data_IF_368752445457
#
_entry.id   IF_368752445457
#
_cell.length_a   1.000
_cell.length_b   1.000
_cell.length_c   1.000
_cell.angle_alpha   90.00
_cell.angle_beta   90.00
_cell.angle_gamma   90.00
#
_symmetry.space_group_name_H-M   'P 1'
#
loop_
_entity.id
_entity.type
_entity.pdbx_description
1 polymer ?
#
# COMPACT_ATOMS: atom_id res chain seq x y z
N UNK A 1 -33.83 -10.12 11.84
CA UNK A 1 -34.62 -9.38 10.90
C UNK A 1 -34.09 -7.86 10.53
N UNK A 2 -33.76 -7.75 9.03
CA UNK A 2 -32.96 -6.76 8.88
C UNK A 2 -34.06 -5.61 7.93
N UNK A 3 -34.49 -4.77 8.94
CA UNK A 3 -35.32 -3.24 8.21
C UNK A 3 -35.21 -3.21 6.41
N UNK A 4 -36.27 -3.24 6.04
CA UNK A 4 -36.20 -3.00 4.13
C UNK A 4 -35.40 -1.19 4.36
N UNK A 5 -34.50 -1.29 3.08
CA UNK A 5 -33.86 -0.13 3.01
C UNK A 5 -34.60 0.67 2.52
N UNK A 6 -36.27 0.70 2.25
CA UNK A 6 -36.97 1.40 1.95
C UNK A 6 -37.67 2.96 2.46
N UNK A 7 -37.16 2.73 3.67
CA UNK A 7 -37.42 4.15 4.56
C UNK A 7 -36.43 5.19 4.78
N UNK A 8 -35.17 4.96 3.69
CA UNK A 8 -34.12 6.35 3.71
C UNK A 8 -33.61 6.58 4.85
N UNK A 9 -33.33 5.54 5.27
CA UNK A 9 -32.26 5.52 6.75
C UNK A 9 -30.82 4.90 6.13
N UNK A 10 -30.16 6.07 6.24
CA UNK A 10 -28.89 5.35 5.70
C UNK A 10 -28.24 4.40 6.84
N UNK A 11 -28.13 2.77 6.37
CA UNK A 11 -26.75 2.26 7.08
C UNK A 11 -25.10 2.55 7.40
N UNK A 12 -24.95 3.19 8.31
CA UNK A 12 -23.56 3.29 8.48
C UNK A 12 -22.35 2.50 9.36
N UNK A 13 -21.45 1.81 8.58
CA UNK A 13 -20.58 1.08 9.46
C UNK A 13 -19.78 1.51 10.22
N UNK A 14 -19.25 1.84 11.02
CA UNK A 14 -18.54 2.71 11.77
C UNK A 14 -17.59 1.34 12.50
N UNK A 15 -16.19 1.39 12.62
CA UNK A 15 -14.74 0.78 12.58
C UNK A 15 -13.89 1.11 13.33
N UNK A 16 -13.80 2.65 14.05
CA UNK A 16 -13.29 2.75 14.90
C UNK A 16 -13.39 2.36 16.17
N UNK A 17 -12.32 1.84 16.76
CA UNK A 17 -12.65 1.64 18.19
C UNK A 17 -12.26 3.09 19.18
N UNK A 18 -13.15 2.72 20.26
CA UNK A 18 -12.81 4.03 21.23
C UNK A 18 -13.64 5.53 21.04
N UNK A 19 -14.62 5.62 20.24
CA UNK A 19 -14.98 7.16 20.33
C UNK A 19 -16.95 7.05 20.88
N UNK A 20 -17.01 7.05 22.35
CA UNK A 20 -18.16 7.75 22.52
C UNK A 20 -18.63 9.33 21.88
N UNK A 21 -19.95 8.97 21.20
CA UNK A 21 -20.59 10.25 20.76
C UNK A 21 -20.74 9.83 19.63
N UNK A 22 -20.61 8.98 18.99
CA UNK A 22 -21.01 8.32 17.21
C UNK A 22 -21.94 9.27 17.11
N UNK A 23 -23.37 9.11 17.53
CA UNK A 23 -24.48 9.58 17.41
C UNK A 23 -24.45 10.79 16.55
N UNK A 24 -24.17 11.72 17.12
CA UNK A 24 -24.01 13.09 17.04
C UNK A 24 -22.87 13.64 14.96
N UNK A 25 -22.03 12.79 15.20
CA UNK A 25 -21.45 12.31 13.46
C UNK A 25 -22.37 11.76 12.44
N UNK A 26 -23.39 10.84 12.49
CA UNK A 26 -24.23 10.87 11.33
C UNK A 26 -25.47 11.02 10.96
N UNK A 27 -25.67 12.63 10.63
CA UNK A 27 -26.25 12.71 10.13
C UNK A 27 -26.75 12.65 8.68
N UNK A 28 -28.08 12.66 7.84
CA UNK A 28 -28.01 12.23 6.62
C UNK A 28 -27.26 13.10 5.57
N UNK A 29 -27.32 14.42 5.97
CA UNK A 29 -26.13 15.18 5.62
C UNK A 29 -24.91 14.95 5.76
N UNK A 30 -24.37 14.17 6.73
CA UNK A 30 -22.87 14.17 6.86
C UNK A 30 -22.37 12.74 5.46
N UNK A 31 -23.30 11.72 6.12
CA UNK A 31 -23.26 10.99 5.17
C UNK A 31 -23.41 11.10 3.68
N UNK A 32 -24.29 11.94 3.54
CA UNK A 32 -24.14 12.12 1.51
C UNK A 32 -23.33 13.20 1.09
N UNK A 33 -22.39 14.18 2.08
CA UNK A 33 -21.05 14.71 1.72
C UNK A 33 -20.25 13.21 2.27
N UNK A 34 -20.07 12.74 2.97
CA UNK A 34 -18.92 11.63 2.67
C UNK A 34 -19.15 10.74 1.57
N UNK A 35 -20.02 10.00 1.55
CA UNK A 35 -20.41 9.70 -0.06
C UNK A 35 -19.89 10.55 -1.28
N UNK A 36 -20.22 11.47 -1.08
CA UNK A 36 -19.73 12.61 -2.11
C UNK A 36 -18.02 12.66 -2.32
N UNK A 37 -17.76 13.27 -1.31
CA UNK A 37 -16.13 12.95 -1.11
C UNK A 37 -15.30 11.76 -1.55
N UNK A 38 -15.99 10.34 -1.15
CA UNK A 38 -15.27 8.92 -1.82
C UNK A 38 -16.07 9.38 -3.41
N UNK A 39 -16.78 9.24 -3.97
CA UNK A 39 -16.54 9.08 -4.35
C UNK A 39 -16.15 9.89 -5.54
N UNK A 40 -15.91 11.26 -5.57
CA UNK A 40 -14.95 12.34 -6.08
C UNK A 40 -13.43 11.68 -5.93
N UNK A 41 -12.62 11.14 -4.60
CA UNK A 41 -11.76 10.63 -4.54
C UNK A 41 -11.40 9.73 -5.50
N UNK A 42 -12.64 8.32 -5.66
CA UNK A 42 -11.98 7.61 -6.56
C UNK A 42 -12.23 7.57 -8.15
N UNK A 43 -13.28 8.88 -8.29
CA UNK A 43 -12.95 9.21 -9.37
C UNK A 43 -11.96 10.01 -10.11
N UNK A 44 -11.27 10.76 -8.90
CA UNK A 44 -9.31 11.65 -9.59
C UNK A 44 -8.88 10.42 -9.62
N UNK A 45 -8.76 9.37 -9.17
CA UNK A 45 -8.07 8.03 -9.15
C UNK A 45 -8.16 7.34 -10.39
N UNK A 46 -9.25 6.50 -10.21
CA UNK A 46 -9.38 5.82 -11.99
C UNK A 46 -9.56 6.39 -12.80
N UNK A 47 -10.27 7.60 -13.16
CA UNK A 47 -9.93 8.59 -14.21
C UNK A 47 -8.48 9.36 -14.98
N UNK A 48 -7.32 9.46 -14.18
CA UNK A 48 -6.30 9.78 -14.70
C UNK A 48 -5.73 9.44 -15.38
N UNK A 49 -5.52 7.89 -15.68
CA UNK A 49 -5.90 7.39 -17.14
C UNK A 49 -6.51 6.75 -17.90
N UNK A 50 -6.69 7.36 -19.29
CA UNK A 50 -8.29 6.76 -19.78
C UNK A 50 -7.87 5.65 -21.36
N UNK A 51 -8.36 4.90 -21.34
CA UNK A 51 -7.84 3.68 -22.70
C UNK A 51 -9.40 4.15 -23.33
N UNK A 52 -9.10 4.03 -24.66
CA UNK A 52 -10.24 3.72 -25.87
C UNK A 52 -10.10 2.75 -26.86
N UNK A 53 -10.33 1.84 -26.48
CA UNK A 53 -10.39 0.18 -27.20
C UNK A 53 -11.12 0.06 -28.31
N UNK A 54 -10.93 -0.63 -29.41
CA UNK A 54 -12.09 -1.28 -30.26
C UNK A 54 -13.46 -2.33 -29.03
N UNK A 55 -12.47 -2.95 -28.26
CA UNK A 55 -12.98 -3.51 -27.07
C UNK A 55 -13.49 -2.93 -25.74
N UNK A 56 -14.73 -2.95 -25.37
CA UNK A 56 -15.40 -2.07 -24.49
C UNK A 56 -15.50 -2.78 -22.69
N UNK A 57 -15.01 -4.31 -23.20
CA UNK A 57 -14.97 -4.90 -22.16
C UNK A 57 -13.52 -4.81 -21.45
N UNK A 58 -13.02 -4.20 -22.19
CA UNK A 58 -10.98 -4.06 -22.03
C UNK A 58 -11.17 -2.45 -21.76
N UNK A 59 -11.90 -1.44 -22.71
CA UNK A 59 -11.87 -0.16 -21.67
C UNK A 59 -12.51 -0.58 -20.36
N UNK A 60 -13.04 -1.07 -20.10
CA UNK A 60 -14.05 -0.74 -18.62
C UNK A 60 -12.95 -1.98 -17.62
N UNK A 61 -12.19 -2.79 -18.12
CA UNK A 61 -11.65 -3.38 -17.01
C UNK A 61 -10.19 -2.22 -17.14
N UNK A 62 -9.75 -2.00 -17.78
CA UNK A 62 -8.27 -1.15 -17.59
C UNK A 62 -8.53 0.47 -17.08
N UNK A 63 -9.90 0.82 -17.48
CA UNK A 63 -10.02 2.47 -17.03
C UNK A 63 -10.77 2.18 -15.99
N UNK A 64 -11.02 1.50 -15.03
CA UNK A 64 -11.34 1.84 -13.41
C UNK A 64 -11.02 0.71 -12.32
N UNK A 65 -11.30 -0.75 -12.69
CA UNK A 65 -11.38 -1.85 -12.33
C UNK A 65 -10.31 -2.51 -12.12
N UNK A 66 -9.61 -2.14 -12.45
CA UNK A 66 -7.58 -2.85 -12.57
C UNK A 66 -7.02 -1.73 -11.47
N UNK A 67 -7.05 -0.35 -11.42
CA UNK A 67 -6.68 0.84 -10.57
C UNK A 67 -7.60 0.53 -9.17
N UNK A 68 -8.76 0.14 -9.35
CA UNK A 68 -9.53 -0.31 -7.78
C UNK A 68 -9.24 -1.13 -7.55
N UNK A 69 -8.63 -2.94 -7.96
CA UNK A 69 -7.89 -3.69 -7.66
C UNK A 69 -6.56 -3.39 -6.52
N UNK A 70 -6.10 -2.71 -7.34
CA UNK A 70 -4.44 -2.44 -7.03
C UNK A 70 -4.58 -1.39 -5.48
N UNK A 71 -5.42 -0.31 -5.71
CA UNK A 71 -5.32 0.73 -4.93
C UNK A 71 -6.39 0.07 -3.28
N UNK A 72 -7.70 -0.71 -3.53
CA UNK A 72 -8.66 -1.36 -2.59
C UNK A 72 -7.81 -2.52 -2.38
N UNK A 73 -7.60 -3.16 -3.13
CA UNK A 73 -7.82 -4.69 -2.43
C UNK A 73 -5.88 -5.00 -1.90
N UNK A 74 -5.31 -4.29 -2.72
CA UNK A 74 -3.74 -4.84 -2.68
C UNK A 74 -3.09 -3.50 -1.61
N UNK A 75 -3.23 -2.37 -1.57
CA UNK A 75 -2.67 -1.49 -1.02
C UNK A 75 -3.28 -1.22 0.37
N UNK A 76 -4.82 -0.57 0.67
CA UNK A 76 -5.64 -0.45 2.07
C UNK A 76 -6.31 -1.55 2.36
N UNK A 77 -6.78 -2.68 1.68
CA UNK A 77 -7.07 -3.76 2.65
C UNK A 77 -6.17 -5.04 2.76
N UNK A 78 -5.62 -5.58 3.66
CA UNK A 78 -4.67 -5.76 3.73
C UNK A 78 -5.03 -7.21 4.40
N UNK A 79 -5.99 -7.16 4.90
CA UNK A 79 -7.13 -8.58 5.08
C UNK A 79 -7.79 -9.18 4.15
N UNK A 80 -7.97 -10.27 3.72
CA UNK A 80 -8.68 -11.17 2.62
C UNK A 80 -9.10 -12.41 3.34
N UNK A 81 -10.25 -12.90 2.58
CA UNK A 81 -10.26 -14.44 2.17
C UNK A 81 -8.92 -15.30 2.70
N UNK A 82 -8.12 -15.27 1.59
CA UNK A 82 -6.83 -15.44 0.97
C UNK A 82 -5.98 -15.09 2.34
N UNK A 83 -5.42 -13.89 2.63
CA UNK A 83 -4.32 -13.06 3.17
C UNK A 83 -5.35 -12.65 4.39
N UNK A 84 -5.23 -13.24 5.45
CA UNK A 84 -5.98 -12.87 7.12
C UNK A 84 -5.46 -12.05 7.73
N UNK A 85 -3.44 -12.63 7.46
CA UNK A 85 -2.56 -11.79 8.05
C UNK A 85 -2.27 -10.62 8.58
N UNK A 86 -2.72 -9.45 8.11
CA UNK A 86 -2.49 -7.93 6.96
C UNK A 86 -1.21 -7.96 7.30
N UNK A 87 -0.28 -8.87 6.07
CA UNK A 87 1.20 -8.77 6.39
C UNK A 87 0.85 -8.04 4.92
N UNK A 88 2.25 -6.84 5.30
CA UNK A 88 3.05 -5.87 3.79
C UNK A 88 4.01 -6.65 4.01
N UNK A 89 4.20 -7.13 2.43
CA UNK A 89 5.35 -7.81 1.56
C UNK A 89 6.09 -6.90 0.54
N UNK A 90 7.31 -6.82 1.11
CA UNK A 90 8.64 -6.38 -0.06
C UNK A 90 7.82 -5.83 -1.09
N UNK A 91 8.44 -7.16 -1.73
CA UNK A 91 8.32 -7.26 -3.27
C UNK A 91 6.55 -7.30 -4.03
N UNK A 92 5.75 -7.69 -3.08
CA UNK A 92 4.50 -7.44 -3.25
C UNK A 92 3.77 -6.02 -3.93
N UNK A 93 4.18 -5.15 -2.71
CA UNK A 93 3.39 -4.26 -2.69
C UNK A 93 4.30 -2.70 -3.61
N UNK A 94 5.64 -3.60 -3.69
CA UNK A 94 6.64 -2.47 -5.02
C UNK A 94 6.23 -2.95 -6.36
N UNK A 95 5.71 -4.21 -6.33
CA UNK A 95 4.81 -4.27 -7.47
C UNK A 95 3.78 -4.27 -8.25
N UNK A 96 3.14 -3.65 -6.93
CA UNK A 96 1.30 -3.10 -7.29
C UNK A 96 1.71 -1.45 -7.12
N UNK A 97 2.43 -0.68 -6.39
CA UNK A 97 2.86 0.59 -7.00
C UNK A 97 3.49 0.95 -8.18
N UNK A 98 4.17 -0.13 -9.20
CA UNK A 98 4.39 -0.25 -9.97
C UNK A 98 3.30 0.26 -11.14
N UNK A 99 2.21 -0.23 -10.92
CA UNK A 99 0.97 0.06 -11.96
C UNK A 99 0.36 1.44 -11.30
N UNK A 100 1.13 1.95 -9.71
CA UNK A 100 0.29 3.01 -9.95
C UNK A 100 1.54 4.48 -10.13
N UNK A 101 2.58 4.51 -11.23
CA UNK A 101 3.23 5.39 -11.42
C UNK A 101 2.57 6.43 -12.68
N UNK A 102 1.62 5.74 -13.13
CA UNK A 102 0.82 6.97 -14.53
C UNK A 102 -0.09 7.22 -13.23
N UNK A 103 -0.64 7.33 -12.80
CA UNK A 103 -1.73 7.48 -11.99
C UNK A 103 -2.03 7.89 -10.31
N UNK A 104 -0.84 7.59 -9.44
CA UNK A 104 -0.60 7.86 -8.21
C UNK A 104 0.39 8.28 -7.64
N UNK A 105 1.45 8.83 -8.39
CA UNK A 105 2.76 8.89 -8.32
C UNK A 105 3.20 9.03 -6.41
N UNK A 106 2.38 9.86 -6.56
CA UNK A 106 2.60 10.55 -4.55
C UNK A 106 2.59 8.71 -4.07
N UNK A 107 1.70 8.14 -4.33
CA UNK A 107 1.70 7.03 -3.22
C UNK A 107 2.72 5.99 -3.43
N UNK A 108 2.95 5.93 -5.12
CA UNK A 108 4.25 5.18 -5.05
C UNK A 108 5.53 5.44 -4.46
N UNK A 109 5.75 6.64 -4.58
CA UNK A 109 6.81 7.11 -3.40
C UNK A 109 6.80 6.98 -2.28
N UNK A 110 5.64 7.07 -1.80
CA UNK A 110 5.80 6.51 0.25
C UNK A 110 5.98 5.17 0.21
N UNK A 111 5.10 4.43 -0.78
CA UNK A 111 5.39 3.05 -0.60
C UNK A 111 7.44 2.48 -0.94
N UNK A 112 7.57 3.26 -1.81
CA UNK A 112 9.15 3.49 -2.15
C UNK A 112 10.25 3.61 -0.55
N UNK A 113 10.11 4.81 -0.53
CA UNK A 113 10.46 5.49 1.15
C UNK A 113 10.04 3.43 2.21
N UNK A 114 8.74 3.44 1.90
CA UNK A 114 8.40 2.58 3.11
C UNK A 114 8.97 1.62 2.66
N UNK A 115 9.47 0.33 1.88
CA UNK A 115 9.98 -0.80 1.26
C UNK A 115 11.85 0.01 1.63
N UNK A 116 12.22 0.92 1.40
CA UNK A 116 13.79 1.35 1.61
C UNK A 116 13.68 1.31 3.00
N UNK A 117 12.86 1.84 4.18
CA UNK A 117 13.07 1.35 5.43
C UNK A 117 13.05 -0.14 6.16
N UNK A 118 12.80 -0.74 5.24
CA UNK A 118 12.65 -2.09 5.07
C UNK A 118 14.06 -3.08 5.02
N UNK A 119 14.88 -2.28 4.55
CA UNK A 119 16.27 -3.12 4.64
C UNK A 119 17.12 -2.91 5.65
N UNK A 120 18.04 -4.16 5.75
CA UNK A 120 18.79 -4.48 6.74
C UNK A 120 20.04 -3.95 6.45
N UNK A 121 20.63 -3.49 7.68
CA UNK A 121 22.54 -2.88 7.37
C UNK A 121 23.19 -3.63 6.63
N UNK A 122 23.21 -5.03 6.73
CA UNK A 122 23.66 -5.78 5.63
C UNK A 122 23.44 -6.17 4.16
N UNK A 123 21.94 -4.99 3.49
CA UNK A 123 21.46 -5.24 2.81
C UNK A 123 20.53 -6.03 2.18
N UNK A 124 20.26 -6.76 2.71
CA UNK A 124 19.45 -7.59 3.05
C UNK A 124 17.54 -7.07 3.58
N UNK A 125 16.75 -7.71 2.86
CA UNK A 125 15.17 -7.02 2.92
C UNK A 125 14.27 -7.83 4.49
N UNK A 126 13.91 -7.21 4.69
CA UNK A 126 12.22 -7.86 5.68
C UNK A 126 11.53 -8.25 4.54
N UNK A 127 11.13 -9.55 4.16
CA UNK A 127 9.93 -9.86 3.16
C UNK A 127 8.96 -9.99 3.56
N UNK A 128 8.50 -10.12 4.28
CA UNK A 128 7.12 -9.20 5.17
C UNK A 128 7.20 -8.82 6.31
N UNK A 129 6.11 -8.25 6.86
CA UNK A 129 5.56 -7.85 8.10
C UNK A 129 4.47 -7.53 8.71
N UNK A 130 4.04 -7.09 9.82
CA UNK A 130 3.10 -6.84 10.59
C UNK A 130 2.84 -5.32 10.97
N UNK A 131 2.46 -4.36 10.21
CA UNK A 131 2.03 -2.95 11.12
C UNK A 131 0.93 -2.92 12.15
N UNK A 132 1.52 -2.75 13.08
CA UNK A 132 2.04 -0.95 13.41
C UNK A 132 3.85 -2.17 13.48
N UNK A 133 3.24 -2.93 14.19
CA UNK A 133 4.67 -3.57 15.04
C UNK A 133 5.97 -3.95 14.69
N UNK A 134 5.66 -3.86 13.18
CA UNK A 134 6.79 -4.54 12.22
C UNK A 134 7.36 -5.79 12.34
N UNK A 135 6.63 -6.88 13.26
CA UNK A 135 7.34 -7.90 13.14
C UNK A 135 6.78 -9.08 11.77
N UNK A 136 8.02 -9.13 11.30
CA UNK A 136 8.21 -10.22 10.26
C UNK A 136 9.10 -11.12 9.97
N UNK A 137 9.13 -11.69 8.57
CA UNK A 137 10.41 -12.61 7.88
C UNK A 137 11.26 -11.87 7.55
N UNK A 138 12.50 -12.01 8.27
CA UNK A 138 14.21 -11.76 7.27
C UNK A 138 14.51 -13.27 6.42
N UNK A 139 14.62 -12.71 5.38
CA UNK A 139 15.16 -14.32 4.38
C UNK A 139 16.25 -13.80 3.51
N UNK A 140 16.44 -15.33 2.74
CA UNK A 140 17.28 -15.34 1.67
C UNK A 140 16.67 -15.07 0.29
N UNK A 141 15.56 -15.16 -0.24
CA UNK A 141 14.92 -14.52 -1.22
C UNK A 141 15.35 -13.08 -1.76
N UNK A 142 16.25 -14.39 -3.11
CA UNK A 142 16.98 -13.23 -3.43
C UNK A 142 16.69 -11.85 -4.53
N UNK A 143 15.25 -12.37 -5.17
CA UNK A 143 14.76 -11.57 -6.14
C UNK A 143 14.25 -9.85 -5.03
N UNK A 144 13.63 -10.24 -3.97
CA UNK A 144 13.25 -9.43 -2.91
C UNK A 144 14.49 -7.87 -3.49
N UNK A 145 16.18 -8.53 -3.37
CA UNK A 145 16.74 -7.58 -3.48
C UNK A 145 16.90 -6.76 -4.54
N UNK A 146 16.22 -6.89 -5.55
CA UNK A 146 15.95 -6.58 -7.28
C UNK A 146 14.85 -5.57 -7.34
N UNK A 147 13.81 -5.98 -6.51
CA UNK A 147 12.33 -5.04 -6.51
C UNK A 147 12.41 -3.72 -6.20
N UNK A 148 13.36 -2.48 -4.89
CA UNK A 148 12.99 -1.85 -4.79
C UNK A 148 13.90 -0.67 -5.84
N UNK A 149 15.09 -0.97 -6.47
CA UNK A 149 16.40 -0.69 -7.10
C UNK A 149 15.22 -0.53 -8.29
N UNK A 150 14.74 -1.69 -8.75
CA UNK A 150 13.70 -1.29 -10.20
C UNK A 150 12.42 -0.39 -10.08
N UNK A 151 11.78 -1.19 -8.94
CA UNK A 151 10.58 0.25 -9.07
C UNK A 151 11.34 1.56 -8.75
N UNK A 152 12.01 1.69 -8.27
CA UNK A 152 12.69 3.25 -8.25
C UNK A 152 12.99 3.95 -9.01
N UNK A 153 13.44 2.94 -10.29
CA UNK A 153 14.17 3.58 -11.36
C UNK A 153 13.07 3.81 -12.61
N UNK A 154 12.06 2.99 -12.55
CA UNK A 154 10.44 3.41 -13.34
C UNK A 154 10.20 4.17 -12.56
N UNK A 155 10.12 4.72 -11.21
CA UNK A 155 9.15 5.67 -11.04
C UNK A 155 10.04 7.16 -11.49
N UNK A 156 11.38 7.25 -10.71
CA UNK A 156 12.29 8.34 -11.53
C UNK A 156 11.91 8.61 -12.81
N UNK A 157 12.03 7.53 -13.77
CA UNK A 157 12.11 7.66 -15.12
C UNK A 157 10.65 8.41 -15.72
N UNK A 158 9.30 7.60 -14.98
CA UNK A 158 8.09 7.86 -15.11
C UNK A 158 7.70 9.89 -14.86
N UNK A 159 8.44 10.02 -13.30
CA UNK A 159 7.80 11.35 -12.82
C UNK A 159 8.51 12.13 -13.24
N UNK A 160 9.41 11.61 -12.88
CA UNK A 160 10.81 12.91 -13.01
C UNK A 160 11.25 13.45 -11.78
N UNK A 161 11.15 12.59 -10.68
CA UNK A 161 11.00 13.36 -9.46
C UNK A 161 12.38 12.64 -8.65
N UNK A 162 13.91 12.65 -9.41
CA UNK A 162 15.08 12.38 -9.03
C UNK A 162 15.45 12.80 -7.33
N UNK A 163 14.52 13.90 -6.54
CA UNK A 163 15.00 14.21 -5.63
C UNK A 163 14.65 13.06 -4.59
N UNK A 164 13.56 12.18 -4.72
CA UNK A 164 13.14 10.85 -4.04
C UNK A 164 14.69 9.91 -3.93
N UNK A 165 15.31 10.34 -4.53
CA UNK A 165 16.99 9.58 -4.20
C UNK A 165 17.78 9.97 -2.84
N UNK A 166 17.89 11.46 -2.48
CA UNK A 166 18.41 12.10 -1.63
C UNK A 166 17.66 11.96 -0.55
N UNK A 167 16.71 11.38 -0.29
CA UNK A 167 15.70 10.74 0.91
C UNK A 167 16.59 9.74 1.89
N UNK A 168 16.68 10.72 3.14
CA UNK A 168 17.29 9.72 3.87
C UNK A 168 16.57 8.66 4.89
N UNK A 169 16.89 7.42 4.49
CA UNK A 169 15.83 6.41 5.20
C UNK A 169 16.77 5.57 6.00
N UNK A 170 15.96 5.32 7.19
CA UNK A 170 16.84 4.27 8.26
C UNK A 170 16.92 3.09 8.03
N UNK A 171 17.52 2.27 8.28
CA UNK A 171 17.76 0.91 7.99
C UNK A 171 17.15 0.14 9.24
N UNK A 172 17.02 -1.04 9.14
CA UNK A 172 16.45 -2.36 10.37
C UNK A 172 17.74 -3.10 10.66
N UNK A 173 17.81 -3.15 12.16
CA UNK A 173 18.98 -3.50 12.25
C UNK A 173 18.75 -5.19 13.45
N UNK A 174 19.44 -6.48 13.04
CA UNK A 174 19.02 -7.45 13.86
C UNK A 174 20.17 -8.01 13.87
N UNK A 175 20.17 -9.64 14.29
CA UNK A 175 21.53 -10.30 14.65
C UNK A 175 20.97 -11.12 12.42
N UNK A 176 22.35 -11.21 12.11
CA UNK A 176 21.92 -12.01 10.66
C UNK A 176 21.66 -13.13 10.38
N UNK A 177 21.23 -13.72 9.40
CA UNK A 177 21.16 -14.67 9.38
C UNK A 177 22.46 -16.10 9.63
N UNK A 178 22.32 -16.97 10.12
CA UNK A 178 23.33 -18.24 10.42
C UNK A 178 23.53 -18.77 8.69
N UNK A 179 24.30 -19.36 8.68
CA UNK A 179 25.00 -19.84 6.75
C UNK A 179 23.57 -21.33 6.61
N UNK A 180 23.38 -21.48 7.91
CA UNK A 180 21.79 -22.49 7.54
C UNK A 180 20.35 -22.31 7.96
N UNK A 181 20.44 -21.12 8.18
CA UNK A 181 19.33 -20.53 8.63
C UNK A 181 18.68 -19.54 7.08
N UNK A 182 17.26 -20.14 6.62
CA UNK A 182 16.92 -19.90 5.50
C UNK A 182 16.01 -18.50 5.83
N UNK A 183 15.17 -18.37 6.72
CA UNK A 183 14.63 -17.56 7.46
C UNK A 183 14.35 -17.36 8.67
N UNK A 184 14.24 -16.05 9.28
CA UNK A 184 13.37 -15.65 10.22
C UNK A 184 12.12 -15.00 10.70
N UNK A 185 11.80 -15.38 11.61
CA UNK A 185 10.71 -14.42 11.96
C UNK A 185 11.03 -13.50 13.05
N UNK A 186 11.08 -11.98 12.98
CA UNK A 186 11.64 -11.29 14.36
C UNK A 186 10.68 -10.26 14.43
N UNK A 187 11.13 -9.34 15.33
CA UNK A 187 10.69 -8.11 15.43
C UNK A 187 12.04 -6.91 15.55
N UNK A 188 12.62 -6.65 14.29
CA UNK A 188 13.94 -6.25 13.96
C UNK A 188 13.66 -4.23 14.84
N UNK A 189 14.79 -4.29 15.28
CA UNK A 189 14.53 -2.51 15.49
C UNK A 189 15.34 -1.60 14.28
N UNK A 190 14.71 -0.38 14.45
CA UNK A 190 15.21 0.55 13.42
C UNK A 190 16.62 1.17 14.02
N UNK A 191 17.09 0.93 13.23
CA UNK A 191 19.00 1.60 13.21
C UNK A 191 18.97 3.08 13.46
N UNK A 192 20.10 3.73 14.26
CA UNK A 192 20.45 4.92 13.66
C UNK A 192 20.74 5.31 12.53
N UNK A 193 21.25 4.48 11.82
CA UNK A 193 22.21 4.34 10.34
C UNK A 193 20.72 5.03 9.10
N UNK A 194 21.42 5.95 8.79
CA UNK A 194 20.33 6.29 7.25
C UNK A 194 21.16 6.99 6.54
N UNK A 195 20.60 5.87 5.36
CA UNK A 195 21.18 6.44 3.98
C UNK A 195 20.29 7.26 3.35
N UNK A 196 20.87 7.85 1.69
CA UNK A 196 19.96 8.07 0.79
C UNK A 196 19.87 6.84 0.45
N UNK A 197 18.31 7.02 -1.02
CA UNK A 197 17.98 5.52 -1.90
C UNK A 197 19.25 5.45 -2.72
N UNK A 198 20.31 5.97 -3.39
CA UNK A 198 20.75 5.63 -4.24
C UNK A 198 22.24 5.41 -3.34
#
# INVERSE_FOLDING_TARGET
MARPLAQGLPLTLVTEPGHRGLESRFSTKRYLDLRGETLTWWRERVSSLTLSTPDRALDHYLNGWCLYQVTACRLMARTSQYQNGGAFGFRDQLQDVAALLYTWPQRAREQLLLAASRQFEEGDVQHWWHPPAGAGVRTRISDDLLWLPWVLCRYCSVTGDWEVLKEQVPYLTSRPLEPKEMERYEIPQVSSKTDPLY
#
